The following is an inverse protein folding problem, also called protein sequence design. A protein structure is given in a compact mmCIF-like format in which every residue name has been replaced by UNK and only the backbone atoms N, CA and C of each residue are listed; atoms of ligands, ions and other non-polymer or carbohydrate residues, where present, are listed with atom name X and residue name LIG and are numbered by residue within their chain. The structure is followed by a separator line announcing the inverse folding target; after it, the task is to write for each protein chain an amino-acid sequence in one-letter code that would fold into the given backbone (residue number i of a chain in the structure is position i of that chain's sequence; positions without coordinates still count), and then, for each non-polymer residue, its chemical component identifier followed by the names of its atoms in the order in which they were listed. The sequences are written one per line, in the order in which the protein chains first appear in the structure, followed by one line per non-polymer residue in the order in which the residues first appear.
data_IF_080742378916
#
_entry.id   IF_080742378916
#
_cell.length_a   1.000
_cell.length_b   1.000
_cell.length_c   1.000
_cell.angle_alpha   90.00
_cell.angle_beta   90.00
_cell.angle_gamma   90.00
#
_symmetry.space_group_name_H-M   'P 1'
#
loop_
_entity.id
_entity.type
_entity.pdbx_description
1 polymer ?
#
# COMPACT_ATOMS: atom_id res chain seq x y z
N UNK A 1 -14.07 3.14 -10.70
CA UNK A 1 -13.29 2.18 -11.10
C UNK A 1 -12.28 2.55 -9.89
N UNK A 2 -12.06 1.16 -9.54
CA UNK A 2 -10.77 0.95 -8.34
C UNK A 2 -9.75 0.27 -8.58
N UNK A 3 -8.38 0.77 -8.63
CA UNK A 3 -7.17 -0.39 -8.38
C UNK A 3 -6.84 -0.66 -7.31
N UNK A 4 -6.68 -1.54 -6.63
CA UNK A 4 -5.58 -1.39 -5.42
C UNK A 4 -4.64 -2.74 -5.45
N UNK A 5 -3.48 -2.55 -4.40
CA UNK A 5 -2.42 -3.40 -4.43
C UNK A 5 -2.53 -4.88 -3.74
N UNK A 6 -2.82 -5.89 -4.38
CA UNK A 6 -3.04 -7.43 -3.27
C UNK A 6 -1.56 -8.02 -3.42
N UNK A 7 -1.31 -8.66 -2.47
CA UNK A 7 -0.47 -9.87 -2.41
C UNK A 7 -0.08 -10.48 -3.60
N UNK A 8 -0.98 -10.81 -4.85
CA UNK A 8 -1.12 -11.87 -5.58
C UNK A 8 -0.90 -10.76 -6.65
N UNK A 9 -1.20 -9.36 -6.83
CA UNK A 9 -0.46 -8.54 -7.99
C UNK A 9 -1.37 -7.20 -7.83
N UNK A 10 -2.00 -6.79 -8.80
CA UNK A 10 -2.78 -5.51 -8.64
C UNK A 10 -4.20 -5.98 -9.20
N UNK A 11 -5.18 -4.98 -8.64
CA UNK A 11 -6.69 -5.79 -9.21
C UNK A 11 -7.23 -4.66 -9.69
N UNK A 12 -7.58 -4.40 -10.43
CA UNK A 12 -8.75 -3.32 -11.43
C UNK A 12 -10.25 -4.24 -10.52
N UNK A 13 -11.22 -3.14 -10.32
CA UNK A 13 -12.30 -3.63 -9.46
C UNK A 13 -13.34 -2.89 -10.48
N UNK A 14 -14.26 -3.61 -11.40
CA UNK A 14 -15.47 -2.56 -11.85
C UNK A 14 -16.28 -2.92 -11.86
N UNK A 15 -17.53 -2.26 -11.98
CA UNK A 15 -18.71 -3.06 -11.86
C UNK A 15 -19.68 -4.17 -12.17
N UNK A 16 -19.75 -4.56 -11.21
CA UNK A 16 -20.00 -6.55 -11.50
C UNK A 16 -18.78 -7.20 -11.52
N UNK A 17 -18.05 -6.79 -11.10
CA UNK A 17 -16.70 -7.91 -10.59
C UNK A 17 -16.96 -9.20 -9.30
N UNK A 18 -16.52 -10.34 -9.80
CA UNK A 18 -16.88 -11.01 -8.99
C UNK A 18 -16.38 -10.90 -7.49
N UNK A 19 -17.50 -11.52 -6.46
CA UNK A 19 -17.28 -10.68 -5.04
C UNK A 19 -16.01 -11.64 -4.64
N UNK A 20 -14.76 -10.73 -3.92
CA UNK A 20 -13.40 -11.16 -3.68
C UNK A 20 -13.23 -10.74 -2.42
N UNK A 21 -12.70 -11.62 -1.77
CA UNK A 21 -11.45 -11.29 -0.36
C UNK A 21 -10.31 -10.93 -0.90
N UNK A 22 -9.73 -9.81 -1.07
CA UNK A 22 -8.54 -9.95 -0.82
C UNK A 22 -7.49 -9.35 0.10
N UNK A 23 -6.27 -9.79 0.27
CA UNK A 23 -5.43 -8.94 1.33
C UNK A 23 -4.75 -7.96 0.62
N UNK A 24 -4.56 -7.10 1.45
CA UNK A 24 -3.86 -5.97 0.77
C UNK A 24 -2.54 -5.56 1.09
N UNK A 25 -1.51 -5.21 0.38
CA UNK A 25 0.22 -4.88 0.55
C UNK A 25 0.15 -3.44 0.72
N UNK A 26 1.51 -3.18 1.13
CA UNK A 26 2.10 -2.08 1.35
C UNK A 26 2.38 -1.24 -0.47
N UNK A 27 1.36 -0.33 -0.69
CA UNK A 27 0.97 -0.12 -2.28
C UNK A 27 0.48 1.44 -2.55
N UNK A 28 0.17 1.68 -3.98
CA UNK A 28 -0.67 2.48 -4.75
C UNK A 28 -2.24 1.82 -5.00
N UNK A 29 -2.78 2.64 -4.15
CA UNK A 29 -4.39 2.40 -4.24
C UNK A 29 -4.77 3.50 -5.35
N UNK A 30 -5.71 3.13 -6.20
CA UNK A 30 -6.35 4.72 -6.98
C UNK A 30 -8.11 4.30 -7.17
N UNK A 31 -8.48 5.27 -7.08
CA UNK A 31 -10.14 5.63 -7.29
C UNK A 31 -10.01 6.59 -8.66
N UNK A 32 -10.95 5.68 -9.46
CA UNK A 32 -11.11 6.68 -10.59
C UNK A 32 -12.40 6.97 -11.06
N UNK A 33 -12.78 8.79 -11.04
CA UNK A 33 -14.47 8.94 -11.05
C UNK A 33 -14.31 9.78 -12.10
N UNK A 34 -14.75 9.31 -13.60
CA UNK A 34 -15.00 9.68 -14.82
C UNK A 34 -13.11 10.38 -15.22
N UNK A 35 -13.06 11.05 -15.34
CA UNK A 35 -11.51 11.94 -15.82
C UNK A 35 -10.42 11.86 -14.62
N UNK A 36 -11.02 11.73 -13.24
CA UNK A 36 -10.70 12.34 -11.61
C UNK A 36 -9.47 11.29 -11.38
N UNK A 37 -8.63 11.12 -11.04
CA UNK A 37 -7.60 9.78 -10.43
C UNK A 37 -7.02 10.31 -8.98
N UNK A 38 -8.00 9.61 -7.54
CA UNK A 38 -7.28 10.11 -6.59
C UNK A 38 -6.61 8.91 -6.60
N UNK A 39 -5.22 9.05 -5.93
CA UNK A 39 -3.99 8.21 -5.39
C UNK A 39 -3.80 7.93 -3.62
N UNK A 40 -4.23 6.36 -3.24
CA UNK A 40 -3.37 6.68 -1.75
C UNK A 40 -2.50 6.02 -2.21
N UNK A 41 -1.55 5.92 -0.97
CA UNK A 41 -1.02 4.68 -0.31
C UNK A 41 -1.62 4.62 0.70
N UNK A 42 -1.58 2.85 0.56
CA UNK A 42 -2.67 2.03 1.75
C UNK A 42 -0.90 1.04 2.82
N UNK A 43 -1.45 0.91 3.51
CA UNK A 43 -0.17 0.28 4.12
C UNK A 43 -0.19 -1.09 4.05
N UNK A 44 -1.85 -1.54 4.74
CA UNK A 44 -2.02 -3.00 4.66
C UNK A 44 -3.17 -3.16 5.29
N UNK A 45 -4.40 -4.29 4.25
CA UNK A 45 -5.64 -4.84 5.39
C UNK A 45 -5.93 -5.55 4.59
N UNK A 46 -7.29 -5.29 4.18
CA UNK A 46 -8.35 -6.12 2.88
C UNK A 46 -9.44 -5.47 2.52
N UNK A 47 -9.09 -5.92 1.16
CA UNK A 47 -10.60 -5.74 0.56
C UNK A 47 -11.69 -6.70 -0.01
N UNK A 48 -12.59 -6.18 0.52
CA UNK A 48 -14.00 -6.99 0.29
C UNK A 48 -15.15 -6.68 -1.13
N UNK A 49 -14.81 -7.16 -2.02
CA UNK A 49 -16.15 -6.88 -3.61
C UNK A 49 -17.48 -8.01 -3.03
N UNK A 50 -18.04 -7.25 -2.91
CA UNK A 50 -19.58 -7.47 -2.74
C UNK A 50 -20.19 -8.02 -4.24
N UNK A 51 -21.08 -8.92 -3.79
CA UNK A 51 -21.55 -9.38 -5.64
C UNK A 51 -23.03 -8.11 -5.74
N UNK A 52 -23.00 -7.05 -4.74
CA UNK A 52 -24.04 -6.33 -5.60
C UNK A 52 -22.85 -5.20 -5.41
N UNK A 53 -21.92 -5.23 -5.73
CA UNK A 53 -20.68 -3.74 -6.46
C UNK A 53 -20.47 -3.11 -5.89
N UNK A 54 -20.68 -2.98 -4.34
CA UNK A 54 -19.77 -2.37 -3.76
C UNK A 54 -18.59 -3.36 -3.20
N UNK A 55 -17.85 -2.19 -2.91
CA UNK A 55 -16.03 -2.52 -2.01
C UNK A 55 -15.90 -1.49 -1.09
N UNK A 56 -15.80 -2.96 -0.04
CA UNK A 56 -15.18 -2.27 1.17
C UNK A 56 -13.79 -2.11 0.93
N UNK A 57 -12.71 -1.00 1.25
CA UNK A 57 -11.13 -1.05 1.68
C UNK A 57 -11.11 -0.53 3.21
N UNK A 58 -10.65 -1.95 3.68
CA UNK A 58 -10.06 -1.39 4.95
C UNK A 58 -8.86 -1.67 5.46
N UNK A 59 -7.96 -0.45 5.40
CA UNK A 59 -6.74 -0.49 5.92
C UNK A 59 -6.73 0.26 7.01
N UNK A 60 -5.29 -0.24 7.20
CA UNK A 60 -4.49 0.16 8.73
C UNK A 60 -4.61 2.00 8.78
N UNK A 61 -3.88 2.46 7.96
CA UNK A 61 -3.56 3.95 7.38
C UNK A 61 -3.87 3.44 5.49
N UNK A 62 -4.53 4.93 5.40
CA UNK A 62 -4.36 5.43 4.02
C UNK A 62 -4.78 6.48 3.40
N UNK A 63 -3.15 7.08 2.86
CA UNK A 63 -2.70 8.78 2.98
C UNK A 63 -2.63 9.34 0.84
N UNK A 64 -3.36 10.02 1.06
CA UNK A 64 -3.16 10.52 -0.02
C UNK A 64 -1.12 10.99 -0.63
N UNK A 65 -1.19 10.42 -1.89
CA UNK A 65 0.53 10.63 -2.20
C UNK A 65 0.88 11.74 -2.07
N UNK A 66 0.27 12.95 -2.25
CA UNK A 66 0.13 13.93 -2.30
C UNK A 66 0.57 14.46 -1.29
N UNK A 67 0.35 13.84 -0.02
CA UNK A 67 0.82 14.36 1.98
C UNK A 67 1.72 13.99 2.07
N UNK A 68 2.67 12.96 1.06
CA UNK A 68 3.65 12.31 1.63
C UNK A 68 5.14 12.97 1.38
N UNK A 69 5.80 13.39 2.30
CA UNK A 69 6.72 13.96 2.15
C UNK A 69 8.27 13.16 1.77
N UNK A 70 8.80 13.18 0.26
CA UNK A 70 10.04 12.31 -0.11
C UNK A 70 11.25 12.24 0.81
N UNK A 71 11.21 13.38 1.57
CA UNK A 71 12.60 13.25 1.73
C UNK A 71 13.07 12.48 3.29
N UNK A 72 11.09 12.84 4.30
CA UNK A 72 11.35 11.62 5.62
C UNK A 72 11.24 10.29 5.06
N UNK A 73 10.50 10.36 4.17
CA UNK A 73 10.22 8.50 3.56
C UNK A 73 12.28 7.92 3.09
N UNK A 74 12.48 8.86 2.09
CA UNK A 74 14.20 8.58 2.11
C UNK A 74 15.13 8.17 3.52
N UNK A 75 14.74 9.41 4.31
CA UNK A 75 15.46 8.79 5.65
C UNK A 75 15.20 7.97 6.28
N UNK A 76 13.97 7.88 6.42
CA UNK A 76 13.41 6.61 7.21
C UNK A 76 13.30 5.08 6.72
N UNK A 77 13.89 5.56 5.50
CA UNK A 77 14.56 4.28 5.03
C UNK A 77 15.85 3.43 4.95
N UNK A 78 16.97 4.42 4.96
CA UNK A 78 18.35 4.48 5.61
C UNK A 78 17.89 4.42 6.81
N UNK A 79 17.22 4.44 7.91
CA UNK A 79 17.71 3.99 9.67
C UNK A 79 16.91 3.19 9.10
N UNK A 80 15.51 2.39 8.37
CA UNK A 80 15.07 0.92 9.16
C UNK A 80 16.47 0.01 8.33
N UNK A 81 16.74 0.25 6.74
CA UNK A 81 17.83 -0.60 6.47
C UNK A 81 18.83 -0.85 6.95
N UNK A 82 19.36 0.47 7.60
CA UNK A 82 20.57 0.31 8.93
C UNK A 82 19.92 -0.60 10.02
N UNK A 83 18.82 -0.22 10.52
CA UNK A 83 18.58 -1.07 11.64
C UNK A 83 18.13 -2.77 11.61
N UNK A 84 17.85 -3.21 10.48
CA UNK A 84 17.78 -4.52 9.72
C UNK A 84 19.27 -5.04 9.81
N UNK A 85 20.46 -4.20 9.07
CA UNK A 85 21.53 -4.85 8.89
C UNK A 85 22.10 -4.73 10.57
N UNK A 86 21.79 -4.37 11.66
CA UNK A 86 22.44 -4.24 12.97
C UNK A 86 21.30 -5.23 13.69
N UNK A 87 20.19 -5.66 13.22
CA UNK A 87 19.27 -6.35 14.23
C UNK A 87 20.07 -8.00 14.84
N UNK A 88 20.17 -8.10 15.85
CA UNK A 88 20.40 -9.35 17.04
C UNK A 88 19.27 -10.86 16.82
N UNK A 89 18.37 -10.24 16.92
CA UNK A 89 17.10 -11.22 17.12
C UNK A 89 16.22 -11.48 15.77
N UNK A 90 15.52 -12.34 15.63
CA UNK A 90 14.67 -12.38 14.58
C UNK A 90 13.76 -11.95 14.68
N UNK A 91 13.27 -11.76 16.02
CA UNK A 91 12.04 -10.36 15.90
C UNK A 91 12.52 -9.17 15.51
N UNK A 92 13.77 -8.30 16.09
CA UNK A 92 14.07 -7.34 15.44
C UNK A 92 14.27 -7.09 14.15
N UNK A 93 14.75 -7.77 13.30
CA UNK A 93 14.85 -8.82 12.34
C UNK A 93 13.62 -8.26 10.86
N UNK A 94 12.15 -9.14 11.37
CA UNK A 94 11.00 -9.46 11.36
C UNK A 94 10.67 -7.48 10.71
N UNK A 95 10.54 -7.09 12.50
CA UNK A 95 10.16 -5.82 12.82
C UNK A 95 10.93 -4.65 11.37
N UNK A 96 11.90 -4.94 11.66
CA UNK A 96 12.79 -4.15 10.89
C UNK A 96 12.85 -4.06 9.27
N UNK A 97 12.16 -5.62 8.61
CA UNK A 97 12.10 -5.57 7.30
C UNK A 97 10.68 -5.27 6.55
N UNK A 98 9.84 -5.60 7.84
CA UNK A 98 8.66 -4.73 7.75
C UNK A 98 8.55 -3.41 7.23
N UNK A 99 9.40 -2.53 8.52
CA UNK A 99 9.14 -1.33 8.02
C UNK A 99 10.13 -1.12 6.85
N UNK A 100 11.01 -1.88 6.38
CA UNK A 100 11.53 -1.47 5.11
C UNK A 100 10.82 -1.61 3.51
N UNK A 101 10.29 -3.13 3.60
CA UNK A 101 9.21 -3.38 2.88
C UNK A 101 7.94 -2.05 2.53
N UNK A 102 7.58 -1.43 3.51
CA UNK A 102 6.60 -0.56 3.78
C UNK A 102 7.42 1.06 3.34
N UNK A 103 8.43 1.16 3.39
CA UNK A 103 9.25 2.34 2.91
C UNK A 103 9.82 2.51 1.86
N UNK A 104 10.31 1.03 1.43
CA UNK A 104 10.37 0.92 0.22
C UNK A 104 9.67 0.47 -1.23
N UNK A 105 8.19 0.48 -0.83
CA UNK A 105 6.90 0.81 -1.63
C UNK A 105 6.27 2.38 -1.12
N UNK A 106 6.82 3.36 -0.43
CA UNK A 106 6.13 4.36 -0.13
C UNK A 106 7.34 5.11 -1.13
N UNK A 107 8.19 5.12 -0.77
CA UNK A 107 9.55 5.46 -1.95
C UNK A 107 8.79 5.66 -3.35
N UNK A 108 8.93 4.18 -3.71
CA UNK A 108 8.20 4.14 -4.93
C UNK A 108 7.15 4.80 -5.45
N UNK A 109 6.28 4.75 -4.53
CA UNK A 109 4.95 5.60 -4.89
C UNK A 109 5.32 6.74 -5.04
N UNK A 110 5.77 7.58 -3.95
CA UNK A 110 6.41 9.37 -4.35
C UNK A 110 7.11 9.66 -5.37
N UNK A 111 8.12 8.90 -6.14
CA UNK A 111 9.12 8.71 -7.24
C UNK A 111 8.21 9.02 -8.61
N UNK A 112 6.75 8.77 -8.35
CA UNK A 112 6.05 8.59 -9.79
C UNK A 112 5.90 7.17 -10.63
N UNK A 113 5.88 6.10 -9.06
CA UNK A 113 5.46 4.62 -10.40
C UNK A 113 4.66 4.56 -11.30
#
# INVERSE_FOLDING_TARGET
MVIIPTTTGEVGILPGHVATIAELKPGVMSVHEGNDVMKYFVSSGFAFVHSNSVTDIMALEAVPIEKIDPDIVEKGLAELTQKLSSASTELQKAEAQIGVDVLTALNFAVMGG
#
